data_IF_917491710919
#
_entry.id   IF_917491710919
#
_cell.length_a   1.000
_cell.length_b   1.000
_cell.length_c   1.000
_cell.angle_alpha   90.00
_cell.angle_beta   90.00
_cell.angle_gamma   90.00
#
_symmetry.space_group_name_H-M   'P 1'
#
loop_
_entity.id
_entity.type
_entity.pdbx_description
1 polymer ?
#
# COMPACT_ATOMS: atom_id res chain seq x y z
N UNK A 1 15.83 11.34 11.93
CA UNK A 1 16.87 11.42 10.93
C UNK A 1 16.54 9.36 11.70
N UNK A 2 16.44 8.72 10.49
CA UNK A 2 16.69 6.91 11.15
C UNK A 2 18.26 6.77 11.32
N UNK A 3 18.57 6.38 11.91
CA UNK A 3 19.99 5.66 12.61
C UNK A 3 20.30 4.59 11.67
N UNK A 4 21.53 4.21 11.30
CA UNK A 4 22.27 3.06 10.98
C UNK A 4 21.58 1.66 11.45
N UNK A 5 21.78 0.88 11.75
CA UNK A 5 21.22 -0.42 12.09
C UNK A 5 20.11 -0.24 12.85
N UNK A 6 19.06 0.78 12.57
CA UNK A 6 17.92 0.47 12.88
C UNK A 6 16.54 -0.65 11.79
N UNK A 7 16.10 -1.10 12.24
CA UNK A 7 15.30 -1.73 11.54
C UNK A 7 13.99 -1.05 10.55
N UNK A 8 13.94 -1.43 9.30
CA UNK A 8 12.60 -0.85 8.64
C UNK A 8 12.03 -2.22 8.52
N UNK A 9 10.89 -1.68 8.33
CA UNK A 9 9.61 -2.56 7.93
C UNK A 9 8.97 -2.61 6.49
N UNK A 10 9.11 -3.75 6.36
CA UNK A 10 8.04 -3.67 4.62
C UNK A 10 7.25 -4.34 4.78
N UNK A 11 6.12 -3.65 4.62
CA UNK A 11 4.59 -4.54 4.44
C UNK A 11 4.74 -5.03 2.43
N UNK A 12 4.24 -6.12 2.32
CA UNK A 12 4.27 -6.65 1.31
C UNK A 12 5.71 -7.23 0.66
N UNK A 13 6.13 -8.50 0.63
CA UNK A 13 6.68 -9.29 -0.24
C UNK A 13 7.92 -9.60 -1.77
N UNK A 14 7.04 -8.60 -2.48
CA UNK A 14 7.38 -8.85 -3.91
C UNK A 14 8.59 -7.95 -4.33
N UNK A 15 8.92 -8.16 -5.46
CA UNK A 15 10.18 -7.33 -6.18
C UNK A 15 10.49 -6.09 -5.45
N UNK A 16 9.62 -5.27 -5.78
CA UNK A 16 10.07 -3.87 -5.27
C UNK A 16 10.69 -3.95 -3.82
N UNK A 17 9.81 -4.39 -2.83
CA UNK A 17 10.12 -4.96 -1.52
C UNK A 17 11.99 -5.59 -1.77
N UNK A 18 12.31 -6.70 -2.08
CA UNK A 18 13.51 -7.06 -2.18
C UNK A 18 14.40 -5.96 -3.02
N UNK A 19 13.86 -5.17 -3.76
CA UNK A 19 14.93 -3.96 -3.91
C UNK A 19 15.40 -3.07 -3.05
N UNK A 20 13.99 -2.78 -2.35
CA UNK A 20 13.89 -2.03 -1.01
C UNK A 20 14.96 -2.38 0.17
N UNK A 21 15.04 -3.90 0.27
CA UNK A 21 15.89 -4.69 1.21
C UNK A 21 16.87 -4.48 0.80
N UNK A 22 17.36 -4.60 -0.27
CA UNK A 22 19.11 -4.78 -1.02
C UNK A 22 19.60 -3.64 -0.67
N UNK A 23 19.09 -2.47 -1.07
CA UNK A 23 19.32 -1.15 -0.84
C UNK A 23 19.77 -0.57 0.33
N UNK A 24 18.52 -0.98 1.29
CA UNK A 24 18.81 -0.43 2.77
C UNK A 24 19.73 -1.36 3.39
N UNK A 25 20.18 -2.44 2.72
CA UNK A 25 21.07 -2.94 4.06
C UNK A 25 22.46 -2.42 2.90
N UNK A 26 22.66 -2.42 2.23
CA UNK A 26 23.91 -1.08 1.83
C UNK A 26 24.50 -0.44 2.49
N UNK A 27 23.04 0.65 2.71
CA UNK A 27 23.18 1.63 3.35
C UNK A 27 22.92 1.26 5.30
N UNK A 28 23.37 -0.23 5.46
CA UNK A 28 23.54 -0.37 7.02
C UNK A 28 22.33 -0.08 7.75
N UNK A 29 21.09 -0.52 6.71
CA UNK A 29 19.84 -0.89 7.53
C UNK A 29 19.42 -2.41 7.40
N UNK A 30 18.70 -2.30 8.25
CA UNK A 30 18.10 -4.08 8.57
C UNK A 30 16.32 -4.13 7.90
N UNK A 31 16.07 -4.74 7.13
CA UNK A 31 14.59 -4.93 6.87
C UNK A 31 14.30 -6.05 7.20
N UNK A 32 12.94 -5.67 7.94
CA UNK A 32 11.71 -6.66 8.10
C UNK A 32 10.89 -6.84 7.50
N UNK A 33 10.42 -8.19 6.73
CA UNK A 33 8.84 -7.98 5.48
C UNK A 33 8.19 -8.88 6.33
N UNK A 34 6.95 -8.03 6.32
CA UNK A 34 5.60 -8.97 6.70
C UNK A 34 4.79 -9.30 5.28
N UNK A 35 4.56 -10.71 5.09
CA UNK A 35 3.96 -10.64 3.76
C UNK A 35 3.74 -11.97 4.09
N UNK A 36 1.89 -12.46 4.07
CA UNK A 36 1.54 -14.04 3.94
C UNK A 36 1.93 -14.85 2.65
N UNK A 37 2.71 -14.55 1.93
CA UNK A 37 2.98 -15.55 1.04
C UNK A 37 4.36 -16.08 1.56
N UNK A 38 4.47 -17.50 1.18
CA UNK A 38 5.72 -18.94 1.77
C UNK A 38 6.93 -18.17 0.72
N UNK A 39 6.74 -17.74 -0.49
CA UNK A 39 7.54 -17.56 -1.35
C UNK A 39 7.43 -15.68 -1.75
N UNK A 40 7.98 -15.30 -0.72
CA UNK A 40 8.02 -14.09 -0.55
C UNK A 40 9.57 -13.34 -1.01
N UNK A 41 9.85 -13.21 -2.62
CA UNK A 41 11.07 -12.66 -3.15
C UNK A 41 11.83 -11.11 -1.91
N UNK A 42 11.23 -10.71 -1.51
CA UNK A 42 11.62 -9.95 -0.39
C UNK A 42 12.45 -10.47 0.95
N UNK A 43 11.54 -11.72 1.08
CA UNK A 43 11.62 -12.11 2.53
C UNK A 43 13.14 -12.81 2.65
N UNK A 44 12.86 -13.57 1.54
CA UNK A 44 14.33 -14.25 0.85
C UNK A 44 16.03 -13.49 1.25
N UNK A 45 15.71 -12.11 1.28
CA UNK A 45 17.08 -11.42 1.26
C UNK A 45 16.28 -10.29 2.86
N UNK A 46 15.37 -10.42 3.40
CA UNK A 46 15.64 -9.93 4.38
C UNK A 46 16.04 -10.32 5.76
N UNK A 47 16.55 -9.12 6.66
CA UNK A 47 16.56 -9.87 7.77
C UNK A 47 15.74 -10.50 8.54
N UNK A 48 14.65 -10.41 8.36
CA UNK A 48 13.63 -11.48 8.75
C UNK A 48 12.22 -11.09 8.30
N UNK A 49 11.36 -12.11 7.77
CA UNK A 49 10.16 -12.29 7.42
C UNK A 49 9.31 -12.94 8.03
N UNK A 50 7.87 -12.02 8.33
CA UNK A 50 7.19 -12.38 9.11
C UNK A 50 6.06 -12.82 8.54
N UNK A 51 5.26 -14.31 8.67
CA UNK A 51 4.86 -14.75 7.43
C UNK A 51 3.67 -14.73 8.73
N UNK A 52 2.45 -14.01 8.53
CA UNK A 52 1.11 -14.05 8.71
C UNK A 52 0.20 -12.65 7.88
N UNK A 53 -1.33 -12.91 7.59
CA UNK A 53 -2.32 -12.68 7.15
C UNK A 53 -2.40 -10.79 7.79
N UNK A 54 -2.78 -9.84 7.08
CA UNK A 54 -2.45 -8.44 7.32
C UNK A 54 -3.38 -8.06 8.40
N UNK A 55 -4.41 -8.75 8.74
CA UNK A 55 -5.03 -8.47 10.41
C UNK A 55 -4.45 -9.43 11.12
N UNK A 56 -3.43 -9.78 11.32
CA UNK A 56 -3.26 -10.71 12.43
C UNK A 56 -2.53 -9.46 13.33
N UNK A 57 -3.55 -8.66 13.98
CA UNK A 57 -3.08 -7.87 15.40
C UNK A 57 -1.78 -8.18 16.27
N UNK A 58 -1.63 -9.90 16.46
CA UNK A 58 -0.45 -10.07 17.27
C UNK A 58 1.39 -9.89 16.44
N UNK A 59 0.96 -10.28 15.66
CA UNK A 59 2.27 -10.40 14.77
C UNK A 59 2.45 -9.01 14.00
N UNK A 60 1.31 -7.92 13.72
CA UNK A 60 1.64 -7.09 13.57
C UNK A 60 2.32 -6.01 14.47
N UNK A 61 1.67 -6.46 15.82
CA UNK A 61 2.13 -5.90 17.07
C UNK A 61 3.56 -6.01 16.83
N UNK A 62 4.04 -7.42 17.12
CA UNK A 62 5.24 -7.53 17.12
C UNK A 62 6.41 -6.76 16.43
N UNK A 63 5.60 -6.71 14.77
CA UNK A 63 6.27 -6.16 13.73
C UNK A 63 6.81 -4.87 14.28
N UNK A 64 5.56 -4.37 14.31
CA UNK A 64 5.09 -2.46 14.38
C UNK A 64 6.54 -2.24 15.65
N UNK A 65 6.35 -2.90 17.00
CA UNK A 65 7.44 -2.76 17.70
C UNK A 65 8.90 -2.45 17.59
N UNK A 66 9.02 -3.78 16.55
CA UNK A 66 10.33 -4.03 16.65
C UNK A 66 11.02 -2.50 15.31
N UNK A 67 9.78 -2.27 14.46
CA UNK A 67 10.55 -1.16 13.44
C UNK A 67 10.74 -0.01 13.81
N UNK A 68 11.44 0.96 13.17
CA UNK A 68 12.00 2.38 13.38
C UNK A 68 10.32 3.03 12.80
N UNK A 69 10.72 2.73 11.06
CA UNK A 69 9.66 2.95 10.38
C UNK A 69 9.02 2.29 10.00
N UNK A 70 7.66 1.67 9.09
CA UNK A 70 6.88 0.98 8.49
C UNK A 70 6.27 1.66 7.07
N UNK A 71 6.98 1.14 6.03
CA UNK A 71 6.72 1.00 5.01
C UNK A 71 5.78 0.09 3.41
N UNK A 72 5.38 0.39 2.57
CA UNK A 72 4.52 -0.48 1.91
C UNK A 72 4.78 -0.39 0.59
N UNK A 73 5.24 -1.71 -0.17
CA UNK A 73 5.72 -1.47 -1.63
C UNK A 73 4.32 -1.96 -2.21
N UNK A 74 3.11 -2.33 -2.16
CA UNK A 74 2.02 -3.07 -2.64
C UNK A 74 0.85 -2.23 -1.87
N UNK A 75 -0.22 -1.44 -2.89
CA UNK A 75 -1.20 -0.59 -2.58
C UNK A 75 -2.18 -1.03 -2.18
N UNK A 76 -2.17 -2.48 -2.43
CA UNK A 76 -3.59 -3.28 -2.01
C UNK A 76 -3.20 -3.68 -0.26
N UNK A 77 -2.77 -3.49 0.17
CA UNK A 77 -2.20 -3.65 1.81
C UNK A 77 -3.40 -2.70 2.88
N UNK A 78 -4.03 -3.26 3.25
CA UNK A 78 -5.58 -3.11 4.10
C UNK A 78 -5.21 -1.85 4.85
N UNK A 79 -5.72 0.05 4.39
CA UNK A 79 -5.41 0.66 5.19
C UNK A 79 -5.71 1.11 6.98
N UNK A 80 -6.59 0.08 7.09
CA UNK A 80 -6.73 -0.52 8.64
C UNK A 80 -5.38 -1.12 9.12
N UNK A 81 -4.42 -1.99 8.33
CA UNK A 81 -3.38 -2.39 9.05
C UNK A 81 -2.16 -1.43 8.87
N UNK A 82 -2.38 -0.39 8.36
CA UNK A 82 -1.23 0.42 8.19
C UNK A 82 -1.59 1.43 9.73
N UNK A 83 -3.06 2.00 9.56
CA UNK A 83 -3.65 2.80 10.78
C UNK A 83 -3.22 1.60 12.30
N UNK A 84 -3.30 0.49 11.97
CA UNK A 84 -2.96 -0.40 13.40
C UNK A 84 -1.81 -0.06 13.29
N UNK A 85 -0.83 -0.14 12.90
CA UNK A 85 0.98 0.15 13.27
C UNK A 85 1.07 1.63 13.56
N UNK A 86 0.42 2.68 13.23
CA UNK A 86 0.82 3.69 13.55
C UNK A 86 0.21 3.90 14.90
N UNK A 87 0.75 2.94 16.01
CA UNK A 87 0.24 2.92 17.51
C UNK A 87 1.68 2.33 18.08
N UNK A 88 2.43 1.87 17.06
CA UNK A 88 3.56 1.29 17.22
C UNK A 88 4.80 2.28 17.25
N UNK A 89 5.00 2.67 15.52
CA UNK A 89 6.01 3.21 14.77
C UNK A 89 4.95 3.79 13.89
N UNK A 90 6.47 4.73 13.50
CA UNK A 90 6.26 6.00 12.33
C UNK A 90 5.95 4.83 10.81
N UNK A 91 4.72 5.05 10.10
CA UNK A 91 4.06 4.40 9.09
C UNK A 91 4.16 5.31 8.04
N UNK A 92 4.81 5.25 6.98
CA UNK A 92 4.72 6.02 5.86
C UNK A 92 4.51 5.21 4.29
N UNK A 93 3.78 5.28 3.53
CA UNK A 93 2.56 6.52 3.17
C UNK A 93 1.33 6.33 4.68
N UNK A 94 1.31 7.58 4.70
CA UNK A 94 0.04 7.65 5.53
C UNK A 94 -1.25 7.27 5.40
N UNK A 95 -1.53 6.21 6.36
CA UNK A 95 -2.92 5.47 5.95
C UNK A 95 -4.07 5.84 5.34
N UNK A 96 -4.54 6.88 5.33
CA UNK A 96 -5.58 8.09 4.71
C UNK A 96 -5.24 8.36 3.06
N UNK A 97 -3.76 8.44 2.78
CA UNK A 97 -3.38 8.28 1.51
C UNK A 97 -3.16 7.15 0.96
N UNK A 98 -2.87 6.04 1.35
CA UNK A 98 -3.34 4.64 0.56
C UNK A 98 -4.70 4.52 0.78
N UNK A 99 -5.12 4.64 1.57
CA UNK A 99 -6.78 4.37 1.35
C UNK A 99 -7.61 4.87 0.42
N UNK A 100 -7.27 6.35 -0.20
CA UNK A 100 -7.50 6.65 -1.01
C UNK A 100 -7.17 6.67 -2.33
N UNK A 101 -5.93 6.27 -2.27
CA UNK A 101 -5.42 5.75 -3.93
C UNK A 101 -5.73 4.37 -4.30
N UNK A 102 -6.21 3.61 -3.27
CA UNK A 102 -6.46 2.30 -3.38
C UNK A 102 -7.80 1.96 -4.27
N UNK A 103 -8.64 3.29 -4.29
CA UNK A 103 -9.29 3.41 -5.12
C UNK A 103 -9.83 4.43 -5.88
N UNK A 104 -10.26 4.03 -7.45
CA UNK A 104 -9.63 5.44 -8.72
C UNK A 104 -10.86 6.34 -8.37
N UNK A 105 -12.01 5.88 -7.83
CA UNK A 105 -13.45 6.82 -7.79
C UNK A 105 -13.35 7.37 -6.20
N UNK A 106 -12.48 7.21 -5.50
CA UNK A 106 -12.00 7.92 -4.56
C UNK A 106 -10.77 8.87 -4.64
N UNK A 107 -9.90 8.28 -5.41
CA UNK A 107 -8.81 9.63 -5.63
C UNK A 107 -8.87 10.44 -6.61
N UNK A 108 -10.01 9.76 -7.77
CA UNK A 108 -10.44 10.85 -8.34
C UNK A 108 -11.44 12.49 -7.86
N UNK A 109 -12.22 11.51 -7.55
CA UNK A 109 -12.99 12.54 -6.05
C UNK A 109 -12.25 13.59 -5.17
N UNK A 110 -11.21 13.27 -4.64
CA UNK A 110 -10.27 13.58 -3.88
C UNK A 110 -9.19 14.84 -4.93
N UNK A 111 -8.58 14.27 -5.43
CA UNK A 111 -8.27 15.05 -6.29
C UNK A 111 -9.03 16.37 -6.85
N UNK A 112 -10.44 15.97 -7.91
CA UNK A 112 -11.24 16.76 -8.19
C UNK A 112 -11.58 18.10 -6.80
N UNK A 113 -11.95 17.43 -5.53
CA UNK A 113 -12.03 18.45 -4.10
C UNK A 113 -11.22 19.74 -3.91
N UNK A 114 -10.15 19.10 -4.61
CA UNK A 114 -8.73 19.96 -4.16
C UNK A 114 -8.91 21.11 -5.45
N UNK A 115 -9.94 21.04 -6.68
CA UNK A 115 -9.53 22.05 -7.83
C UNK A 115 -8.69 21.32 -8.62
N UNK A 116 -7.98 20.45 -8.83
CA UNK A 116 -7.14 19.77 -9.56
C UNK A 116 -8.08 19.42 -10.65
N UNK A 117 -7.91 19.32 -11.98
CA UNK A 117 -8.68 19.17 -13.06
C UNK A 117 -8.04 17.39 -13.22
N UNK A 118 -9.30 15.97 -13.47
CA UNK A 118 -9.00 15.17 -13.71
C UNK A 118 -10.16 14.77 -15.26
N UNK A 119 -9.74 13.60 -16.23
CA UNK A 119 -10.56 12.92 -17.02
C UNK A 119 -11.33 12.88 -16.28
N UNK A 120 -12.62 13.52 -17.54
CA UNK A 120 -14.02 12.81 -16.87
C UNK A 120 -14.40 11.44 -16.68
N UNK A 121 -15.36 11.14 -15.45
CA UNK A 121 -15.32 10.18 -14.96
C UNK A 121 -16.61 9.86 -14.52
N UNK A 122 -17.54 8.74 -14.82
CA UNK A 122 -18.26 7.90 -14.06
C UNK A 122 -17.72 7.03 -12.90
N UNK A 123 -18.91 6.97 -11.62
CA UNK A 123 -18.55 5.66 -11.18
C UNK A 123 -19.91 4.39 -11.35
N UNK A 124 -19.47 3.46 -11.63
CA UNK A 124 -20.13 2.33 -12.28
C UNK A 124 -20.44 1.13 -10.68
N UNK A 125 -21.63 1.77 -10.08
CA UNK A 125 -22.00 0.27 -9.16
C UNK A 125 -22.27 -0.29 -9.59
N UNK A 126 -23.81 -0.09 -10.38
CA UNK A 126 -24.42 -1.25 -10.94
C UNK A 126 -24.70 -1.17 -12.28
N UNK A 127 -25.33 -1.83 -13.21
CA UNK A 127 -25.56 -1.79 -14.69
C UNK A 127 -26.42 -1.01 -15.39
N UNK A 128 -26.97 -0.11 -14.46
CA UNK A 128 -27.95 0.89 -15.09
C UNK A 128 -27.41 2.33 -14.60
N UNK A 129 -26.10 2.49 -13.88
CA UNK A 129 -25.02 3.33 -13.77
C UNK A 129 -24.71 3.71 -15.32
N UNK A 130 -24.33 2.77 -16.31
CA UNK A 130 -23.80 2.63 -17.27
C UNK A 130 -24.24 3.61 -18.31
N UNK A 131 -25.62 4.15 -18.16
CA UNK A 131 -26.65 5.20 -18.74
C UNK A 131 -25.95 6.48 -18.67
N UNK A 132 -25.50 6.75 -17.92
CA UNK A 132 -24.70 7.89 -17.59
C UNK A 132 -23.53 8.29 -18.84
N UNK A 133 -22.81 7.24 -19.35
CA UNK A 133 -22.02 7.12 -20.00
C UNK A 133 -21.94 7.69 -21.19
N UNK A 134 -23.35 8.15 -21.75
CA UNK A 134 -23.78 9.46 -22.97
C UNK A 134 -23.37 10.74 -22.28
N UNK A 135 -22.95 10.89 -21.04
CA UNK A 135 -22.39 12.32 -20.89
C UNK A 135 -20.72 12.35 -21.20
N UNK A 136 -20.09 11.01 -21.20
CA UNK A 136 -18.95 11.36 -21.08
C UNK A 136 -18.74 11.77 -22.68
N UNK A 137 -17.20 11.98 -23.06
CA UNK A 137 -16.89 11.99 -24.71
C UNK A 137 -16.10 10.21 -24.97
N UNK A 138 -16.29 10.23 -26.06
CA UNK A 138 -16.10 9.02 -26.92
C UNK A 138 -15.02 8.93 -27.51
N UNK A 139 -13.93 7.82 -27.47
CA UNK A 139 -14.38 6.46 -26.82
C UNK A 139 -13.85 6.67 -25.43
N UNK A 140 -14.16 5.78 -24.40
CA UNK A 140 -14.21 5.45 -22.78
C UNK A 140 -13.46 4.57 -22.67
N UNK A 141 -12.85 4.54 -21.72
CA UNK A 141 -12.48 2.87 -21.07
C UNK A 141 -13.24 2.69 -19.81
N UNK A 142 -13.44 1.50 -19.40
CA UNK A 142 -14.27 1.09 -18.49
C UNK A 142 -13.06 0.16 -17.97
N UNK A 143 -13.01 0.79 -16.54
CA UNK A 143 -11.89 0.23 -15.60
C UNK A 143 -12.74 -0.67 -13.84
N UNK A 144 -11.81 -1.59 -13.64
CA UNK A 144 -12.41 -1.59 -12.23
C UNK A 144 -11.49 -0.34 -11.37
N UNK A 145 -12.69 -0.18 -10.11
CA UNK A 145 -12.21 0.29 -9.26
C UNK A 145 -11.18 0.27 -8.34
N UNK A 146 -10.89 -1.00 -7.99
CA UNK A 146 -9.83 -1.73 -7.36
C UNK A 146 -9.02 -3.13 -8.00
N UNK A 147 -7.89 -2.99 -7.36
CA UNK A 147 -7.18 -4.49 -8.18
C UNK A 147 -7.58 -4.63 -9.72
N UNK A 148 -7.12 -3.40 -9.96
CA UNK A 148 -6.97 -2.65 -12.09
C UNK A 148 -5.60 -3.00 -12.84
N UNK A 149 -5.42 -4.19 -12.54
CA UNK A 149 -4.30 -4.60 -13.67
C UNK A 149 -4.39 -5.49 -14.79
#
# INVERSE_FOLDING_TARGET
MIKPDSILGMLGGGQLGRMFALAAAQMGYRVWVYDPSEHSPAGEVAARHIRADYDDQQALKEFGQACQVVTTEFENIPAETLTFLQDYCQVCPNPKSVYIAQNRIREKQFINDLGIPTSAFIAVNRAEDLQQASQLQWPCILKTAQFGY
#
